data_IF_162864889919
#
_entry.id   IF_162864889919
#
_cell.length_a   1.000
_cell.length_b   1.000
_cell.length_c   1.000
_cell.angle_alpha   90.00
_cell.angle_beta   90.00
_cell.angle_gamma   90.00
#
_symmetry.space_group_name_H-M   'P 1'
#
loop_
_entity.id
_entity.type
_entity.pdbx_description
1 polymer ?
#
# COMPACT_ATOMS: atom_id res chain seq x y z
N UNK A 1 -12.91 -1.76 42.24
CA UNK A 1 -12.56 -2.46 40.65
C UNK A 1 -12.21 -1.21 39.61
N UNK A 2 -10.85 -0.45 40.09
CA UNK A 2 -10.80 0.62 39.12
C UNK A 2 -9.64 0.27 38.52
N UNK A 3 -8.77 -1.05 38.68
CA UNK A 3 -7.81 -1.76 37.86
C UNK A 3 -8.06 -2.07 36.67
N UNK A 4 -9.29 -2.53 36.83
CA UNK A 4 -10.10 -3.81 35.42
C UNK A 4 -9.82 -2.90 34.43
N UNK A 5 -10.28 -1.31 34.61
CA UNK A 5 -10.63 -0.27 33.75
C UNK A 5 -9.51 0.08 33.28
N UNK A 6 -8.43 0.71 34.22
CA UNK A 6 -6.93 1.37 34.19
C UNK A 6 -6.06 -0.02 32.76
N UNK A 7 -6.44 -1.53 33.08
CA UNK A 7 -5.87 -2.16 32.00
C UNK A 7 -5.93 -2.30 30.88
N UNK A 8 -8.03 -2.76 30.58
CA UNK A 8 -8.17 -2.64 29.13
C UNK A 8 -7.74 -1.08 28.33
N UNK A 9 -8.25 -0.03 28.84
CA UNK A 9 -7.57 1.04 28.83
C UNK A 9 -5.86 0.86 27.58
N UNK A 10 -5.18 0.54 28.71
CA UNK A 10 -3.60 0.31 28.39
C UNK A 10 -3.51 -0.90 27.09
N UNK A 11 -4.40 -1.89 27.22
CA UNK A 11 -4.21 -2.60 25.88
C UNK A 11 -4.97 -1.94 24.52
N UNK A 12 -6.30 -1.73 24.84
CA UNK A 12 -6.29 -0.64 23.70
C UNK A 12 -5.14 0.64 23.54
N UNK A 13 -4.94 1.60 23.56
CA UNK A 13 -3.99 2.09 23.49
C UNK A 13 -2.61 1.67 22.91
N UNK A 14 -2.53 0.44 23.25
CA UNK A 14 -1.18 -0.68 22.75
C UNK A 14 -1.35 -1.00 21.52
N UNK A 15 -2.87 -1.75 21.25
CA UNK A 15 -3.19 -1.94 19.96
C UNK A 15 -2.92 -1.10 19.16
N UNK A 16 -3.27 -0.02 19.36
CA UNK A 16 -3.72 1.58 18.45
C UNK A 16 -2.53 1.76 17.54
N UNK A 17 -1.34 1.53 18.67
CA UNK A 17 -0.03 1.64 18.46
C UNK A 17 1.06 1.37 17.55
N UNK A 18 -0.15 -0.25 16.75
CA UNK A 18 0.60 -0.85 16.06
C UNK A 18 0.57 -0.66 14.64
N UNK A 19 -0.31 0.23 14.16
CA UNK A 19 -1.18 0.32 12.90
C UNK A 19 -0.14 1.40 11.71
N UNK A 20 0.42 2.28 12.58
CA UNK A 20 1.93 3.51 12.05
C UNK A 20 3.05 2.70 10.94
N UNK A 21 2.78 1.54 11.46
CA UNK A 21 4.79 0.95 10.32
C UNK A 21 4.00 0.60 9.16
N UNK A 22 2.59 -0.20 8.62
CA UNK A 22 2.29 -0.27 7.52
C UNK A 22 2.72 0.32 6.06
N UNK A 23 2.68 1.66 6.68
CA UNK A 23 3.26 2.70 5.49
C UNK A 23 4.83 2.72 5.02
N UNK A 24 5.47 2.58 6.39
CA UNK A 24 6.90 2.63 5.84
C UNK A 24 7.53 1.22 5.35
N UNK A 25 6.88 -0.31 5.69
CA UNK A 25 6.95 -1.09 5.04
C UNK A 25 6.69 -1.27 3.64
N UNK A 26 5.37 -0.61 3.32
CA UNK A 26 4.64 -0.51 2.02
C UNK A 26 6.11 -0.04 0.92
N UNK A 27 6.39 1.30 1.61
CA UNK A 27 7.28 1.86 1.04
C UNK A 27 8.61 1.12 0.76
N UNK A 28 9.46 0.74 1.64
CA UNK A 28 10.59 -0.16 1.38
C UNK A 28 10.63 -1.58 0.94
N UNK A 29 9.33 -2.14 0.81
CA UNK A 29 8.79 -3.24 -0.15
C UNK A 29 9.00 -2.51 -1.58
N UNK A 30 8.31 -1.37 -2.13
CA UNK A 30 8.66 -1.01 -3.13
C UNK A 30 9.99 -1.00 -3.80
N UNK A 31 10.83 0.11 -2.68
CA UNK A 31 12.20 0.04 -2.83
C UNK A 31 12.62 -0.81 -3.14
N UNK A 32 12.68 -2.31 -2.09
CA UNK A 32 13.81 -3.40 -2.44
C UNK A 32 13.14 -3.79 -3.49
N UNK A 33 11.88 -3.80 -4.45
CA UNK A 33 11.60 -4.57 -5.33
C UNK A 33 12.00 -4.18 -6.75
N UNK A 34 12.66 -2.69 -6.73
CA UNK A 34 13.19 -2.36 -8.02
C UNK A 34 12.11 -1.93 -8.58
N UNK A 35 10.87 -1.12 -8.02
CA UNK A 35 9.77 -1.05 -9.01
C UNK A 35 9.13 0.08 -8.48
N UNK A 36 8.03 1.16 -9.34
CA UNK A 36 6.80 2.04 -8.39
C UNK A 36 5.89 1.43 -8.80
N UNK A 37 4.92 1.38 -7.71
CA UNK A 37 3.42 1.17 -7.80
C UNK A 37 2.48 1.79 -7.79
N UNK A 38 1.39 2.31 -8.41
CA UNK A 38 -0.01 2.77 -8.24
C UNK A 38 -1.22 2.07 -8.25
N UNK A 39 -2.06 2.52 -7.38
CA UNK A 39 -3.68 2.44 -7.57
C UNK A 39 -3.98 3.18 -8.54
N UNK A 40 -4.95 2.56 -9.24
CA UNK A 40 -5.26 3.21 -10.50
C UNK A 40 -6.96 2.83 -10.72
N UNK A 41 -7.98 3.81 -10.72
CA UNK A 41 -9.27 4.28 -10.64
C UNK A 41 -9.72 4.86 -9.59
N UNK A 42 -10.50 5.73 -10.38
CA UNK A 42 -11.68 6.30 -9.29
C UNK A 42 -13.37 5.62 -8.79
N UNK A 43 -12.98 5.72 -7.29
CA UNK A 43 -14.77 5.43 -6.95
C UNK A 43 -15.67 6.68 -7.19
N UNK A 44 -16.57 6.26 -7.46
CA UNK A 44 -17.52 5.09 -7.26
C UNK A 44 -17.50 4.09 -8.09
N UNK A 45 -17.40 4.88 -9.48
CA UNK A 45 -17.05 3.64 -10.94
C UNK A 45 -15.82 3.62 -11.08
N UNK A 46 -15.39 1.97 -11.49
CA UNK A 46 -14.04 2.19 -11.90
C UNK A 46 -13.58 1.31 -12.87
N UNK A 47 -13.09 1.98 -13.74
CA UNK A 47 -12.47 1.50 -14.94
C UNK A 47 -11.49 1.88 -15.69
N UNK A 48 -10.18 1.70 -15.75
CA UNK A 48 -9.36 2.07 -16.07
C UNK A 48 -8.02 0.94 -16.13
N UNK A 49 -7.42 1.28 -17.48
CA UNK A 49 -6.17 0.38 -17.91
C UNK A 49 -4.80 0.57 -16.90
N UNK A 50 -4.04 -0.08 -16.97
CA UNK A 50 -2.41 0.43 -16.62
C UNK A 50 -1.89 1.58 -18.15
N UNK A 51 -1.11 2.61 -17.83
CA UNK A 51 -0.80 3.17 -18.73
C UNK A 51 0.43 2.18 -19.77
N UNK A 52 1.03 2.81 -20.71
CA UNK A 52 1.78 1.79 -21.46
C UNK A 52 3.24 1.95 -20.75
N UNK A 53 3.73 0.67 -20.89
CA UNK A 53 4.87 -0.01 -19.95
C UNK A 53 4.76 0.39 -18.52
N UNK A 54 3.43 -0.32 -17.97
CA UNK A 54 3.27 -0.47 -16.79
C UNK A 54 2.21 -1.83 -16.87
N UNK A 55 2.33 -2.53 -15.51
CA UNK A 55 2.45 -4.22 -15.63
C UNK A 55 1.12 -4.01 -14.78
N UNK A 56 0.00 -4.61 -14.76
CA UNK A 56 -1.03 -4.65 -13.77
C UNK A 56 -0.57 -5.86 -12.88
N UNK A 57 -0.51 -5.44 -11.34
CA UNK A 57 -0.21 -6.63 -10.57
C UNK A 57 -0.97 -7.24 -9.89
N UNK A 58 -2.32 -6.32 -9.28
CA UNK A 58 -3.10 -6.77 -8.52
C UNK A 58 -4.96 -6.03 -9.16
N UNK A 59 -5.90 -6.61 -8.36
CA UNK A 59 -6.91 -5.82 -8.57
C UNK A 59 -7.86 -5.94 -7.51
N UNK A 60 -8.29 -4.56 -7.19
CA UNK A 60 -9.16 -4.34 -5.64
C UNK A 60 -10.35 -3.66 -5.98
N UNK A 61 -11.47 -3.98 -5.37
CA UNK A 61 -12.57 -3.15 -5.30
C UNK A 61 -12.18 -1.67 -4.35
N UNK A 62 -11.32 -1.25 -4.04
CA UNK A 62 -11.03 -0.36 -3.17
C UNK A 62 -9.24 0.31 -3.20
N UNK A 63 -8.63 -1.03 -3.65
CA UNK A 63 -6.98 -0.42 -3.63
C UNK A 63 -6.66 0.14 -2.46
N UNK A 64 -5.99 1.25 -2.01
CA UNK A 64 -5.33 2.10 -1.37
C UNK A 64 -6.55 3.26 -0.83
N UNK A 65 -7.76 3.24 -1.35
CA UNK A 65 -8.85 4.29 -0.99
C UNK A 65 -10.30 3.92 -0.82
N UNK A 66 -11.21 4.91 -1.31
CA UNK A 66 -12.83 4.61 -0.99
C UNK A 66 -12.80 3.30 -2.16
N UNK A 67 -14.45 2.53 -1.89
CA UNK A 67 -14.01 1.96 -2.45
C UNK A 67 -14.90 2.19 -3.95
N UNK A 68 -15.24 1.36 -5.00
CA UNK A 68 -15.58 1.20 -6.25
C UNK A 68 -16.82 0.85 -5.67
N UNK A 69 -18.13 0.98 -6.09
CA UNK A 69 -19.31 0.32 -6.13
C UNK A 69 -19.29 -0.84 -7.58
N UNK A 70 -19.29 -0.15 -8.57
CA UNK A 70 -19.08 -1.29 -9.76
C UNK A 70 -17.69 -1.04 -10.27
N UNK A 71 -17.28 -2.25 -10.77
CA UNK A 71 -15.50 -2.30 -11.60
C UNK A 71 -14.48 -2.65 -10.30
N UNK A 72 -13.25 -2.26 -10.57
CA UNK A 72 -12.03 -2.16 -10.02
C UNK A 72 -11.31 -1.33 -10.30
N UNK A 73 -10.42 -1.22 -9.06
CA UNK A 73 -8.89 -0.62 -9.29
C UNK A 73 -7.90 -1.58 -9.42
N UNK A 74 -7.01 -0.89 -10.17
CA UNK A 74 -5.50 -1.59 -10.68
C UNK A 74 -4.64 -1.56 -9.87
N UNK A 75 -3.68 -2.10 -9.39
CA UNK A 75 -2.39 -1.78 -9.08
C UNK A 75 -1.22 -2.01 -10.29
N UNK A 76 -1.21 -0.50 -11.09
CA UNK A 76 -0.19 -0.76 -11.80
C UNK A 76 1.26 -0.18 -11.71
N UNK A 77 2.28 -1.33 -11.67
CA UNK A 77 3.58 -0.84 -11.35
C UNK A 77 4.65 -1.23 -12.77
N UNK A 78 5.62 -0.27 -12.77
CA UNK A 78 6.67 0.01 -13.53
C UNK A 78 8.15 -0.31 -12.91
N UNK A 79 8.93 -0.47 -13.76
CA UNK A 79 10.31 -0.56 -13.13
C UNK A 79 11.09 0.91 -12.71
N UNK A 80 11.39 0.69 -11.80
CA UNK A 80 12.46 2.20 -11.37
C UNK A 80 13.45 2.06 -12.45
N UNK A 81 13.84 2.44 -13.55
CA UNK A 81 15.40 2.76 -14.16
C UNK A 81 16.29 3.36 -13.03
N UNK A 82 16.68 2.77 -12.27
CA UNK A 82 17.82 3.58 -11.74
C UNK A 82 18.91 3.92 -11.82
N UNK A 83 19.46 4.62 -12.34
CA UNK A 83 21.05 5.38 -12.82
C UNK A 83 21.61 4.22 -12.20
N UNK A 84 22.20 3.30 -12.63
CA UNK A 84 22.78 2.60 -11.82
C UNK A 84 24.17 3.28 -11.70
N UNK A 85 23.92 3.58 -10.18
CA UNK A 85 25.20 3.85 -9.31
C UNK A 85 24.63 3.17 -8.02
N UNK A 86 25.45 2.50 -7.07
CA UNK A 86 24.94 1.85 -6.05
C UNK A 86 23.77 0.25 -6.18
N UNK A 87 24.70 -0.96 -6.73
CA UNK A 87 24.63 -1.73 -6.02
C UNK A 87 26.03 -3.05 -6.63
N UNK A 88 27.11 -2.00 -6.16
CA UNK A 88 28.47 -2.95 -5.53
C UNK A 88 28.31 -3.06 -4.36
N UNK A 89 27.71 -4.50 -3.90
CA UNK A 89 28.08 -5.10 -3.19
C UNK A 89 29.05 -5.95 -3.29
N UNK A 90 30.72 -5.19 -2.36
CA UNK A 90 31.56 -6.21 -2.35
C UNK A 90 31.69 -7.68 -1.25
#
# INVERSE_FOLDING_TARGET
MHYVKAGIILVVAMLALQCESADLLAAAAAAASGQTCRWVGTAPFCQMGCESGENEMEKSACGDGACCWSGYKLRCCKPIVQPVIVQAKS
#
